data_IF_062605733803
#
_entry.id   IF_062605733803
#
_cell.length_a   1.000
_cell.length_b   1.000
_cell.length_c   1.000
_cell.angle_alpha   90.00
_cell.angle_beta   90.00
_cell.angle_gamma   90.00
#
_symmetry.space_group_name_H-M   'P 1'
#
loop_
_entity.id
_entity.type
_entity.pdbx_description
1 polymer ?
#
# COMPACT_ATOMS: atom_id res chain seq x y z
N UNK A 1 3.18 -11.67 -29.15
CA UNK A 1 4.77 -12.96 -28.55
C UNK A 1 3.82 -14.07 -28.11
N UNK A 2 4.46 -15.56 -28.27
CA UNK A 2 3.23 -16.28 -27.42
C UNK A 2 3.80 -17.20 -26.38
N UNK A 3 3.47 -17.37 -25.28
CA UNK A 3 3.12 -17.24 -23.92
C UNK A 3 3.93 -18.98 -23.87
N UNK A 4 4.59 -18.87 -24.83
CA UNK A 4 5.56 -20.91 -24.71
C UNK A 4 6.22 -21.02 -23.83
N UNK A 5 5.62 -22.21 -23.00
CA UNK A 5 6.31 -23.02 -22.02
C UNK A 5 6.21 -24.14 -23.09
N UNK A 6 7.59 -24.92 -23.04
CA UNK A 6 7.64 -25.97 -24.07
C UNK A 6 8.21 -26.92 -22.81
N UNK A 7 7.86 -28.19 -23.47
CA UNK A 7 8.30 -29.63 -22.87
C UNK A 7 9.11 -30.20 -23.48
N UNK A 8 10.26 -30.62 -22.68
CA UNK A 8 10.90 -31.84 -23.64
C UNK A 8 10.15 -33.53 -23.74
N UNK A 9 9.31 -33.56 -23.16
CA UNK A 9 8.58 -34.70 -23.25
C UNK A 9 6.69 -34.56 -23.31
N UNK A 10 6.06 -35.34 -24.32
CA UNK A 10 4.59 -35.19 -24.28
C UNK A 10 3.56 -35.89 -23.90
N UNK A 11 2.26 -35.71 -23.08
CA UNK A 11 1.54 -36.33 -22.55
C UNK A 11 1.57 -37.62 -22.64
N UNK A 12 1.26 -38.44 -22.04
CA UNK A 12 1.60 -40.03 -21.89
C UNK A 12 2.71 -40.48 -22.39
N UNK A 13 3.98 -39.78 -22.65
CA UNK A 13 5.08 -40.48 -23.07
C UNK A 13 5.76 -41.87 -22.00
N UNK A 14 6.28 -42.38 -22.41
CA UNK A 14 6.87 -43.59 -21.57
C UNK A 14 8.52 -43.08 -21.45
N UNK A 15 8.69 -42.38 -20.30
CA UNK A 15 10.19 -42.37 -20.06
C UNK A 15 10.71 -43.42 -19.28
N UNK A 16 12.18 -43.55 -19.51
CA UNK A 16 13.07 -44.28 -18.86
C UNK A 16 13.28 -43.62 -17.17
N UNK A 17 13.79 -44.60 -16.27
CA UNK A 17 14.54 -44.30 -15.25
C UNK A 17 15.66 -43.14 -15.12
N UNK A 18 15.97 -42.01 -14.52
CA UNK A 18 16.95 -40.98 -14.68
C UNK A 18 17.11 -40.63 -15.85
N UNK A 19 16.39 -40.71 -16.42
CA UNK A 19 16.20 -39.11 -17.58
C UNK A 19 15.42 -37.75 -17.30
N UNK A 20 16.06 -37.09 -17.21
CA UNK A 20 15.79 -35.30 -16.81
C UNK A 20 14.48 -34.99 -17.88
N UNK A 21 13.94 -34.90 -17.15
CA UNK A 21 12.05 -33.89 -17.96
C UNK A 21 12.34 -32.34 -17.41
N UNK A 22 12.75 -31.83 -19.06
CA UNK A 22 12.75 -29.98 -19.05
C UNK A 22 11.54 -29.47 -19.53
N UNK A 23 11.52 -28.45 -18.74
CA UNK A 23 10.61 -27.34 -18.72
C UNK A 23 11.78 -26.19 -19.46
N UNK A 24 11.19 -25.56 -20.72
CA UNK A 24 11.96 -24.71 -20.86
C UNK A 24 10.90 -23.27 -20.68
N UNK A 25 11.47 -22.31 -20.30
CA UNK A 25 10.67 -21.28 -19.59
C UNK A 25 11.16 -20.04 -20.59
N UNK A 26 10.10 -19.16 -21.44
CA UNK A 26 10.81 -18.23 -22.33
C UNK A 26 11.23 -16.89 -21.72
N UNK A 27 11.06 -17.13 -20.48
CA UNK A 27 11.08 -15.06 -19.60
C UNK A 27 11.68 -15.52 -18.11
N UNK A 28 12.52 -15.03 -18.09
CA UNK A 28 13.48 -14.99 -16.74
C UNK A 28 12.40 -15.57 -15.56
N UNK A 29 12.62 -16.12 -14.47
CA UNK A 29 12.06 -16.15 -13.27
C UNK A 29 13.16 -16.78 -12.09
N UNK A 30 12.20 -16.56 -11.12
CA UNK A 30 13.65 -16.76 -10.05
C UNK A 30 13.93 -18.55 -9.67
N UNK A 31 14.90 -18.81 -8.97
CA UNK A 31 15.63 -19.89 -9.17
C UNK A 31 14.84 -20.72 -8.33
N UNK A 32 14.51 -19.87 -6.72
CA UNK A 32 14.18 -20.87 -5.79
C UNK A 32 12.69 -20.94 -5.71
N UNK A 33 11.96 -20.09 -6.58
CA UNK A 33 10.40 -20.17 -6.58
C UNK A 33 9.96 -21.35 -7.80
N UNK A 34 10.94 -20.70 -8.79
CA UNK A 34 11.07 -22.58 -9.61
C UNK A 34 11.25 -23.76 -9.03
N UNK A 35 11.95 -24.15 -8.11
CA UNK A 35 12.49 -25.20 -7.10
C UNK A 35 11.41 -25.44 -6.35
N UNK A 36 10.46 -24.67 -5.69
CA UNK A 36 10.16 -25.08 -4.72
C UNK A 36 8.45 -25.38 -5.48
N UNK A 37 8.31 -24.97 -6.23
CA UNK A 37 6.33 -24.68 -7.39
C UNK A 37 6.26 -26.01 -8.12
N UNK A 38 7.68 -26.57 -8.55
CA UNK A 38 7.44 -27.72 -9.69
C UNK A 38 7.13 -29.31 -8.56
N UNK A 39 6.23 -29.62 -9.15
CA UNK A 39 6.24 -30.85 -8.04
C UNK A 39 5.66 -31.94 -9.22
N UNK A 40 6.48 -33.11 -9.22
CA UNK A 40 5.66 -34.27 -9.23
C UNK A 40 4.88 -35.06 -8.08
N UNK A 41 3.82 -35.73 -8.97
CA UNK A 41 2.55 -36.15 -7.87
C UNK A 41 2.22 -37.81 -8.47
N UNK A 42 1.74 -38.97 -7.96
CA UNK A 42 1.77 -39.72 -8.19
C UNK A 42 0.53 -40.52 -7.38
N UNK A 43 -0.70 -40.91 -7.47
CA UNK A 43 -1.44 -41.28 -6.51
C UNK A 43 -2.45 -39.83 -5.91
N UNK A 44 -2.20 -39.00 -6.14
CA UNK A 44 -2.33 -37.47 -5.86
C UNK A 44 -1.25 -37.31 -4.59
N UNK A 45 -0.36 -37.96 -4.27
CA UNK A 45 0.68 -37.66 -3.23
C UNK A 45 1.79 -37.01 -4.14
N UNK A 46 2.68 -35.52 -3.66
CA UNK A 46 3.33 -35.07 -4.12
C UNK A 46 4.82 -36.17 -3.89
N UNK A 47 5.90 -36.26 -4.74
CA UNK A 47 6.82 -37.04 -5.05
C UNK A 47 8.17 -36.16 -4.40
N UNK A 48 8.97 -36.17 -3.40
CA UNK A 48 10.19 -35.43 -3.26
C UNK A 48 10.96 -35.66 -4.52
N UNK A 49 10.97 -34.53 -5.56
CA UNK A 49 11.76 -35.01 -6.65
C UNK A 49 13.03 -33.37 -6.77
N UNK A 50 14.14 -33.85 -7.40
CA UNK A 50 15.28 -32.87 -7.20
C UNK A 50 15.32 -32.00 -9.01
N UNK A 51 14.68 -30.86 -8.55
CA UNK A 51 14.77 -29.72 -9.37
C UNK A 51 15.85 -29.16 -9.28
N UNK A 52 16.53 -29.16 -10.56
CA UNK A 52 17.62 -28.19 -10.74
C UNK A 52 17.03 -26.68 -12.11
N UNK A 53 18.01 -26.14 -11.67
CA UNK A 53 17.22 -24.77 -12.57
C UNK A 53 18.77 -24.24 -13.51
N UNK A 54 19.04 -24.24 -15.00
CA UNK A 54 19.97 -24.08 -15.20
C UNK A 54 20.26 -22.49 -15.39
N UNK A 55 21.92 -21.56 -15.48
CA UNK A 55 21.57 -20.02 -14.98
C UNK A 55 21.48 -19.14 -15.67
N UNK A 56 21.15 -19.35 -17.24
CA UNK A 56 20.33 -18.12 -18.01
C UNK A 56 19.74 -18.48 -18.82
N UNK A 57 19.32 -19.89 -19.44
CA UNK A 57 18.64 -20.02 -20.53
C UNK A 57 16.93 -20.41 -20.48
N UNK A 58 16.63 -20.24 -19.26
CA UNK A 58 14.93 -20.49 -18.70
C UNK A 58 15.07 -21.63 -18.81
N UNK A 59 15.88 -23.07 -18.52
CA UNK A 59 15.49 -24.30 -18.38
C UNK A 59 15.52 -24.55 -16.83
N UNK A 60 14.28 -25.43 -16.79
CA UNK A 60 14.09 -26.27 -15.51
C UNK A 60 14.25 -27.87 -15.56
N UNK A 61 15.35 -28.49 -15.21
CA UNK A 61 15.50 -29.86 -15.25
C UNK A 61 14.21 -30.72 -13.66
N UNK A 62 13.56 -31.92 -14.12
CA UNK A 62 13.52 -32.62 -13.01
C UNK A 62 13.93 -34.03 -13.31
N UNK A 63 14.78 -34.35 -12.45
CA UNK A 63 15.63 -36.09 -12.04
C UNK A 63 14.26 -37.01 -11.97
N UNK A 64 14.16 -38.12 -12.90
CA UNK A 64 13.84 -38.95 -12.85
C UNK A 64 14.51 -40.42 -11.83
N UNK A 65 15.39 -39.79 -11.46
CA UNK A 65 16.14 -40.58 -10.55
C UNK A 65 15.49 -40.95 -9.76
N UNK A 66 15.84 -41.94 -9.06
CA UNK A 66 15.35 -42.45 -7.40
C UNK A 66 13.76 -43.02 -7.36
N UNK A 67 13.02 -42.31 -8.88
CA UNK A 67 11.40 -42.75 -8.87
C UNK A 67 11.47 -44.51 -9.52
N UNK A 68 10.47 -45.04 -9.30
CA UNK A 68 9.97 -46.39 -9.48
C UNK A 68 8.99 -46.16 -10.70
N UNK A 69 8.75 -47.31 -11.29
CA UNK A 69 7.61 -47.48 -12.50
C UNK A 69 6.36 -47.29 -11.98
N UNK A 70 5.78 -45.89 -12.79
CA UNK A 70 4.16 -45.96 -12.65
C UNK A 70 3.94 -44.54 -13.69
N UNK A 71 2.86 -44.29 -13.35
CA UNK A 71 2.35 -42.98 -13.98
C UNK A 71 2.03 -41.67 -12.62
N UNK A 72 2.78 -40.75 -13.24
CA UNK A 72 2.83 -39.33 -12.70
C UNK A 72 2.77 -38.02 -13.48
N UNK A 73 2.49 -37.22 -12.40
CA UNK A 73 1.85 -36.33 -12.95
C UNK A 73 2.38 -34.86 -12.68
N UNK A 74 2.67 -33.70 -13.78
CA UNK A 74 2.94 -32.60 -13.51
C UNK A 74 1.87 -31.71 -12.86
N UNK A 75 2.18 -31.20 -11.17
CA UNK A 75 1.08 -30.60 -11.23
C UNK A 75 1.16 -28.77 -10.40
N UNK A 76 0.62 -28.47 -10.70
CA UNK A 76 -0.10 -27.20 -10.27
C UNK A 76 -0.23 -26.96 -8.72
N UNK A 77 1.03 -26.07 -7.92
CA UNK A 77 0.75 -26.45 -6.53
C UNK A 77 -0.71 -25.42 -6.39
N UNK A 78 -1.99 -25.78 -5.51
CA UNK A 78 -2.89 -24.99 -5.19
C UNK A 78 -2.19 -24.07 -4.26
N UNK A 79 -1.87 -23.79 -3.56
CA UNK A 79 -1.34 -22.92 -2.46
C UNK A 79 -0.53 -22.17 -3.20
N UNK A 80 -0.11 -21.79 -4.57
CA UNK A 80 0.19 -20.65 -5.33
C UNK A 80 -0.79 -19.76 -5.50
N UNK A 81 -0.61 -18.82 -5.00
CA UNK A 81 -1.97 -17.76 -5.57
C UNK A 81 -1.58 -16.99 -6.83
N UNK A 82 -0.86 -16.83 -7.33
CA UNK A 82 0.06 -15.92 -8.46
C UNK A 82 1.65 -16.13 -8.65
N UNK A 83 2.27 -15.71 -9.74
CA UNK A 83 3.27 -15.87 -10.22
C UNK A 83 3.82 -14.46 -10.44
N UNK A 84 4.63 -14.02 -9.90
CA UNK A 84 4.99 -12.43 -10.71
C UNK A 84 6.37 -12.42 -11.18
N UNK A 85 6.20 -11.65 -12.44
CA UNK A 85 7.41 -11.50 -13.07
C UNK A 85 8.52 -10.51 -11.96
N UNK A 86 9.53 -11.22 -12.29
CA UNK A 86 11.04 -10.50 -11.80
C UNK A 86 11.57 -9.52 -12.43
N UNK A 87 11.20 -8.30 -12.50
CA UNK A 87 11.92 -7.35 -13.62
C UNK A 87 13.29 -6.88 -12.45
N UNK A 88 14.28 -6.85 -12.96
CA UNK A 88 15.81 -6.88 -12.32
C UNK A 88 16.42 -5.47 -12.78
N UNK A 89 15.49 -5.06 -13.74
CA UNK A 89 16.35 -3.62 -14.22
C UNK A 89 15.94 -2.71 -13.18
N UNK A 90 16.97 -2.23 -12.55
CA UNK A 90 17.06 -1.32 -11.83
C UNK A 90 17.59 0.18 -12.25
N UNK A 91 17.22 1.43 -11.63
CA UNK A 91 17.41 2.49 -11.66
C UNK A 91 17.51 3.52 -10.63
N UNK A 92 18.63 4.73 -10.78
CA UNK A 92 18.81 5.27 -9.40
C UNK A 92 17.30 6.20 -8.90
N UNK A 93 16.83 5.61 -7.85
CA UNK A 93 15.41 6.10 -7.82
C UNK A 93 14.84 7.06 -6.78
N UNK A 94 15.37 7.37 -5.55
CA UNK A 94 14.73 8.27 -4.71
C UNK A 94 13.95 10.03 -5.67
N UNK A 95 14.50 10.17 -5.90
CA UNK A 95 14.20 11.41 -6.95
C UNK A 95 12.94 11.01 -7.83
N UNK A 96 12.91 10.08 -7.98
CA UNK A 96 11.33 9.47 -8.98
C UNK A 96 10.50 8.96 -8.16
N UNK A 97 11.20 8.34 -7.00
CA UNK A 97 10.59 7.81 -5.87
C UNK A 97 9.57 8.86 -5.30
N UNK A 98 9.36 10.34 -4.87
CA UNK A 98 9.71 11.24 -4.42
C UNK A 98 8.62 11.48 -5.57
N UNK A 99 8.89 12.15 -6.44
CA UNK A 99 8.48 12.20 -7.50
C UNK A 99 7.28 11.74 -8.03
N UNK A 100 7.13 10.55 -8.02
CA UNK A 100 5.61 9.86 -8.42
C UNK A 100 5.17 9.58 -7.35
N UNK A 101 5.27 9.49 -5.80
CA UNK A 101 4.48 10.03 -5.03
C UNK A 101 3.81 11.39 -4.95
N UNK A 102 4.62 12.14 -5.47
CA UNK A 102 4.38 13.59 -5.50
C UNK A 102 5.22 14.34 -3.98
N UNK A 103 5.80 13.90 -3.52
CA UNK A 103 6.49 14.59 -2.43
C UNK A 103 7.27 15.99 -2.59
N UNK A 104 8.17 16.57 -3.61
CA UNK A 104 8.43 17.77 -3.88
C UNK A 104 7.40 18.64 -3.93
N UNK A 105 6.05 18.20 -4.15
CA UNK A 105 4.75 18.82 -4.76
C UNK A 105 4.58 19.43 -3.18
N UNK A 106 4.70 18.56 -2.03
CA UNK A 106 4.31 19.05 -0.95
C UNK A 106 5.42 19.71 -0.38
N UNK A 107 6.89 19.60 -0.39
CA UNK A 107 8.05 20.36 0.06
C UNK A 107 7.78 21.57 0.04
N UNK A 108 7.32 21.78 -1.39
CA UNK A 108 7.17 23.40 -2.12
C UNK A 108 6.26 24.00 -1.85
N UNK A 109 5.04 23.07 -0.96
CA UNK A 109 3.64 24.23 -0.83
C UNK A 109 4.83 24.46 1.05
N UNK A 110 5.90 24.02 1.50
CA UNK A 110 6.21 24.20 2.57
C UNK A 110 6.26 23.38 3.88
N UNK A 111 5.72 21.96 3.06
CA UNK A 111 5.48 20.84 4.65
C UNK A 111 6.67 19.63 4.39
N UNK A 112 7.43 19.57 5.25
CA UNK A 112 8.46 19.16 5.25
C UNK A 112 8.35 17.88 6.41
N UNK A 113 7.69 18.18 7.61
CA UNK A 113 7.64 17.01 8.52
C UNK A 113 8.29 17.89 9.54
N UNK A 114 7.93 18.78 9.59
CA UNK A 114 8.59 19.96 10.78
C UNK A 114 7.74 19.63 12.44
N UNK A 115 8.27 19.57 12.89
CA UNK A 115 7.50 19.53 14.44
C UNK A 115 6.79 17.83 14.66
N UNK A 116 7.20 17.27 13.54
CA UNK A 116 6.72 15.70 13.74
C UNK A 116 7.48 15.34 14.54
N UNK A 117 7.77 13.48 15.08
CA UNK A 117 8.40 13.32 15.62
C UNK A 117 8.43 11.39 14.66
N UNK A 118 9.17 11.16 14.22
CA UNK A 118 9.10 9.90 13.19
C UNK A 118 9.89 8.70 13.96
N UNK A 119 9.24 7.48 14.14
CA UNK A 119 10.52 6.10 14.64
C UNK A 119 10.28 5.09 13.67
N UNK A 120 11.55 4.79 13.62
CA UNK A 120 11.78 3.66 12.72
C UNK A 120 12.60 2.28 13.48
N UNK A 121 11.29 1.12 13.80
CA UNK A 121 11.81 0.19 14.46
C UNK A 121 12.29 -0.81 13.49
N UNK A 122 13.77 -0.54 13.85
CA UNK A 122 14.84 -1.33 12.70
C UNK A 122 16.07 -1.81 13.69
N UNK A 123 16.80 -2.32 12.77
CA UNK A 123 17.94 -2.57 13.50
C UNK A 123 18.90 -1.42 13.18
N UNK A 124 20.07 -1.33 13.86
CA UNK A 124 21.09 -0.07 13.95
C UNK A 124 21.70 0.58 12.33
N UNK A 125 21.06 1.02 11.65
CA UNK A 125 21.79 1.65 10.39
C UNK A 125 23.16 1.40 10.33
N UNK A 126 23.51 0.97 9.10
CA UNK A 126 25.14 0.34 8.78
C UNK A 126 26.18 1.46 9.11
N UNK A 127 25.83 2.64 8.58
CA UNK A 127 26.73 4.22 9.02
C UNK A 127 25.58 5.25 9.33
N UNK A 128 26.23 6.32 9.65
CA UNK A 128 25.14 7.47 10.29
C UNK A 128 25.66 8.63 9.08
N UNK A 129 26.79 8.44 8.32
CA UNK A 129 27.10 9.40 7.80
C UNK A 129 25.48 10.27 6.68
N UNK A 130 25.39 11.31 6.73
CA UNK A 130 24.40 11.91 5.75
C UNK A 130 23.06 11.44 6.95
N UNK A 131 22.95 10.74 7.73
CA UNK A 131 21.54 10.76 8.64
C UNK A 131 21.48 11.75 9.86
N UNK A 132 20.38 12.14 10.63
CA UNK A 132 20.36 13.11 11.91
C UNK A 132 19.02 12.45 12.29
N UNK A 133 19.51 11.86 13.40
CA UNK A 133 18.49 10.86 14.63
C UNK A 133 18.04 12.37 15.79
N UNK A 134 16.96 12.55 16.02
CA UNK A 134 17.03 13.22 16.96
C UNK A 134 16.91 12.72 18.75
N UNK A 135 16.83 11.00 18.80
CA UNK A 135 17.08 10.22 19.31
C UNK A 135 17.08 8.71 19.12
N UNK A 136 17.31 7.53 19.89
CA UNK A 136 17.85 6.56 20.52
C UNK A 136 17.78 5.49 20.71
N UNK A 137 17.24 4.60 20.50
CA UNK A 137 17.17 3.39 22.01
C UNK A 137 18.07 3.00 22.46
N UNK A 138 19.05 2.56 21.79
CA UNK A 138 20.57 2.42 22.80
C UNK A 138 21.64 3.63 22.11
N UNK A 139 22.06 3.99 23.12
CA UNK A 139 23.29 5.22 22.64
C UNK A 139 24.61 4.59 21.83
N UNK A 140 24.43 3.56 21.82
CA UNK A 140 25.79 2.43 21.14
C UNK A 140 25.42 1.30 20.56
N UNK A 141 24.68 1.12 19.30
CA UNK A 141 23.89 -0.04 19.11
C UNK A 141 24.81 -0.76 18.41
N UNK A 142 24.82 -2.21 18.70
CA UNK A 142 25.44 -2.70 17.76
C UNK A 142 25.15 -2.70 15.90
N UNK A 143 25.96 -2.14 15.44
CA UNK A 143 25.90 -1.52 13.64
C UNK A 143 25.87 -2.77 12.97
N UNK A 144 25.37 -3.01 11.98
CA UNK A 144 25.31 -3.22 10.91
C UNK A 144 24.49 -3.68 8.69
N UNK A 145 23.37 -3.00 9.07
CA UNK A 145 22.43 -3.00 8.57
C UNK A 145 22.37 -1.89 7.47
N UNK A 146 22.52 -1.89 6.37
CA UNK A 146 22.31 -1.13 4.59
C UNK A 146 20.98 -0.67 4.66
N UNK A 147 20.52 -2.09 5.31
CA UNK A 147 18.56 -1.99 4.97
C UNK A 147 17.51 -0.33 6.02
N UNK A 148 18.41 -0.70 7.28
CA UNK A 148 17.91 0.20 8.15
C UNK A 148 18.40 1.68 7.93
N UNK A 149 19.63 1.68 7.07
CA UNK A 149 20.06 3.04 6.64
C UNK A 149 19.42 3.45 5.83
N UNK A 150 18.81 2.71 4.70
CA UNK A 150 18.42 3.13 3.43
C UNK A 150 16.55 3.42 3.95
N UNK A 151 15.95 2.72 5.05
CA UNK A 151 14.67 3.16 5.63
C UNK A 151 14.50 4.24 6.06
N UNK A 152 15.59 4.37 6.70
CA UNK A 152 15.69 5.74 7.70
C UNK A 152 15.65 6.93 6.52
N UNK A 153 16.89 7.07 5.66
CA UNK A 153 17.31 8.38 4.53
C UNK A 153 16.51 7.89 3.89
N UNK A 154 15.15 7.18 3.71
CA UNK A 154 14.09 7.65 2.64
C UNK A 154 13.12 8.60 3.84
N UNK A 155 12.79 8.82 4.60
CA UNK A 155 11.97 9.60 5.75
C UNK A 155 12.71 10.72 5.09
N UNK A 156 13.89 10.53 6.30
CA UNK A 156 14.97 11.89 6.54
C UNK A 156 16.23 11.62 6.25
N UNK A 157 17.16 12.46 5.08
CA UNK A 157 18.14 12.62 5.15
C UNK A 157 18.95 14.07 5.23
N UNK A 158 20.28 13.76 5.13
CA UNK A 158 21.15 15.44 5.31
C UNK A 158 21.82 15.88 3.91
N UNK A 159 22.03 14.62 2.94
CA UNK A 159 23.04 14.84 2.21
C UNK A 159 22.91 15.74 0.99
N UNK A 160 24.12 16.91 1.61
CA UNK A 160 24.23 17.98 0.84
C UNK A 160 24.14 17.82 -1.18
N UNK A 161 23.28 18.36 -1.58
CA UNK A 161 23.18 18.67 -2.96
C UNK A 161 22.12 17.31 -3.37
N UNK A 162 22.12 16.35 -2.31
CA UNK A 162 21.20 15.34 -2.97
C UNK A 162 19.42 15.06 -2.81
N UNK A 163 18.68 14.49 -3.12
CA UNK A 163 17.26 14.59 -2.57
C UNK A 163 17.25 14.39 -1.30
N UNK A 164 16.43 14.90 -0.78
CA UNK A 164 16.35 14.58 0.66
C UNK A 164 14.79 13.54 1.09
N UNK A 165 14.81 13.21 2.41
CA UNK A 165 14.05 12.54 2.35
C UNK A 165 12.55 12.92 2.26
N UNK A 166 11.50 12.11 2.33
CA UNK A 166 9.67 12.82 1.91
C UNK A 166 9.53 13.42 3.62
N UNK A 167 9.97 13.44 4.26
CA UNK A 167 9.95 14.60 5.39
C UNK A 167 11.28 14.87 6.27
N UNK A 168 11.92 15.93 5.27
CA UNK A 168 13.29 16.34 5.48
C UNK A 168 13.73 17.07 6.76
N UNK A 169 12.70 17.49 7.65
CA UNK A 169 12.34 18.45 8.32
C UNK A 169 11.69 17.62 10.10
N UNK A 170 11.54 16.49 9.87
CA UNK A 170 10.84 15.33 10.75
C UNK A 170 11.76 15.15 12.03
N UNK A 171 11.89 15.31 13.84
CA UNK A 171 12.77 14.40 14.09
C UNK A 171 12.47 12.48 13.91
N UNK A 172 13.98 12.60 13.56
CA UNK A 172 13.53 11.01 13.45
C UNK A 172 14.61 10.29 14.44
N UNK A 173 13.60 9.58 14.68
CA UNK A 173 14.08 8.48 15.83
C UNK A 173 14.58 7.24 15.55
N UNK A 174 15.28 6.56 15.84
CA UNK A 174 15.70 5.01 15.99
C UNK A 174 15.98 4.10 17.35
N UNK A 175 14.70 3.14 16.45
CA UNK A 175 14.27 1.95 17.61
C UNK A 175 16.18 1.40 18.05
N UNK A 176 16.76 1.09 17.02
CA UNK A 176 18.06 0.05 16.53
C UNK A 176 18.12 -0.97 17.35
N UNK A 177 16.95 -1.56 17.78
CA UNK A 177 16.81 -3.12 17.49
C UNK A 177 15.77 -3.59 17.27
N UNK A 178 15.32 -5.03 16.92
CA UNK A 178 14.06 -5.60 17.23
C UNK A 178 13.38 -6.23 18.39
N UNK A 179 13.72 -5.70 19.42
CA UNK A 179 14.04 -6.04 20.45
C UNK A 179 12.29 -5.26 21.12
N UNK A 180 11.23 -6.20 21.70
CA UNK A 180 9.55 -5.71 21.98
C UNK A 180 10.26 -4.63 23.08
N UNK A 181 11.08 -4.31 23.60
CA UNK A 181 11.23 -2.83 24.31
C UNK A 181 11.78 -1.74 23.62
N UNK A 182 12.31 -1.75 22.27
CA UNK A 182 11.63 -1.05 21.47
C UNK A 182 10.96 -0.52 20.47
N UNK A 183 10.24 -1.47 20.55
CA UNK A 183 8.54 -1.80 19.46
C UNK A 183 8.24 -0.90 20.69
N UNK A 184 8.20 -1.51 22.12
CA UNK A 184 7.14 -0.69 22.87
C UNK A 184 7.43 0.93 23.22
N UNK A 185 9.35 1.29 23.15
CA UNK A 185 9.75 2.42 23.00
C UNK A 185 9.23 3.37 21.75
N UNK A 186 9.07 2.70 21.07
CA UNK A 186 8.95 3.32 19.59
C UNK A 186 7.44 3.79 19.00
N UNK A 187 6.52 2.08 19.41
CA UNK A 187 5.13 2.15 19.24
C UNK A 187 4.14 1.41 20.34
N UNK A 188 2.86 1.47 20.28
CA UNK A 188 1.92 0.62 20.64
C UNK A 188 0.31 0.37 20.24
N UNK A 189 1.31 -0.87 19.20
CA UNK A 189 -0.14 -1.53 18.68
C UNK A 189 0.19 -2.79 17.51
N UNK A 190 -0.69 -4.19 17.62
CA UNK A 190 -0.04 -5.48 17.30
C UNK A 190 -0.65 -5.76 15.87
N UNK A 191 0.14 -6.79 15.55
CA UNK A 191 -0.40 -7.28 13.83
C UNK A 191 -1.71 -8.55 13.83
N UNK A 192 -2.88 -8.28 12.83
CA UNK A 192 -3.55 -9.52 12.21
C UNK A 192 -3.86 -9.38 10.75
N UNK A 193 -4.13 -10.98 10.22
CA UNK A 193 -4.13 -11.43 8.55
C UNK A 193 -5.55 -11.37 8.37
N UNK A 194 -6.78 -10.85 8.50
CA UNK A 194 -7.48 -11.72 7.73
C UNK A 194 -7.76 -10.09 6.57
N UNK A 195 -7.19 -8.62 6.70
CA UNK A 195 -7.60 -7.49 5.98
C UNK A 195 -7.14 -7.62 4.63
N UNK A 196 -7.81 -6.64 3.93
CA UNK A 196 -7.12 -6.51 2.42
C UNK A 196 -5.97 -6.06 2.85
N UNK A 197 -4.86 -6.28 2.10
CA UNK A 197 -3.39 -6.17 2.63
C UNK A 197 -3.20 -5.95 1.21
N UNK A 198 -2.03 -4.99 0.39
CA UNK A 198 -1.80 -3.42 1.14
C UNK A 198 -2.88 -3.01 1.14
N UNK A 199 -3.01 -1.73 2.03
CA UNK A 199 -3.82 -0.43 2.30
C UNK A 199 -3.85 0.48 0.67
N UNK A 200 -2.19 0.39 0.53
CA UNK A 200 -1.38 1.58 -0.38
C UNK A 200 -0.30 1.60 -0.86
N UNK A 201 0.23 1.37 -1.83
CA UNK A 201 0.92 1.45 -2.54
C UNK A 201 2.10 2.74 -2.70
N UNK A 202 3.21 2.36 -2.62
CA UNK A 202 4.21 3.03 -3.25
C UNK A 202 5.94 2.63 -3.36
N UNK A 203 6.28 3.51 -4.16
CA UNK A 203 7.31 3.64 -4.95
C UNK A 203 8.80 2.30 -4.27
N UNK A 204 8.55 1.22 -3.91
CA UNK A 204 9.66 0.33 -3.54
C UNK A 204 11.11 -0.50 -4.32
N UNK A 205 11.17 -0.22 -5.73
CA UNK A 205 12.03 -0.49 -6.70
C UNK A 205 13.19 0.60 -6.81
N UNK A 206 14.31 0.39 -6.89
CA UNK A 206 15.63 0.91 -6.97
C UNK A 206 16.01 1.98 -5.66
N UNK A 207 15.27 2.31 -4.97
CA UNK A 207 15.17 3.39 -3.89
C UNK A 207 16.41 3.65 -3.39
N UNK A 208 17.07 4.79 -3.95
CA UNK A 208 18.81 5.20 -3.52
C UNK A 208 18.25 6.43 -2.50
N UNK A 209 19.38 6.28 -1.47
CA UNK A 209 19.69 7.25 -0.21
C UNK A 209 20.62 6.83 0.58
N UNK A 210 21.18 8.08 0.75
CA UNK A 210 22.65 8.33 1.29
C UNK A 210 23.90 6.67 0.76
N UNK A 211 23.88 7.06 -0.33
CA UNK A 211 24.86 6.17 -1.19
C UNK A 211 24.20 4.40 -1.18
N UNK A 212 23.34 3.84 -0.71
CA UNK A 212 22.03 2.96 -0.76
C UNK A 212 21.32 2.28 -1.70
N UNK A 213 21.28 1.60 -2.16
CA UNK A 213 20.16 1.08 -3.67
C UNK A 213 19.93 0.00 -2.96
N UNK A 214 18.44 -0.11 -2.66
CA UNK A 214 17.86 -1.40 -2.48
C UNK A 214 16.31 -1.65 -3.03
N UNK A 215 15.65 -2.56 -2.90
CA UNK A 215 14.09 -2.53 -3.48
C UNK A 215 13.62 -3.84 -2.31
N UNK A 216 12.05 -3.59 -2.40
CA UNK A 216 11.28 -4.20 -1.76
C UNK A 216 9.95 -3.71 -0.86
N UNK A 217 8.86 -3.88 -0.78
CA UNK A 217 8.15 -3.11 0.51
C UNK A 217 8.63 -2.36 1.31
N UNK A 218 9.74 -2.51 2.18
CA UNK A 218 11.21 -2.20 2.95
C UNK A 218 11.08 -0.56 2.49
N UNK A 219 10.69 -0.19 1.53
CA UNK A 219 11.20 0.97 1.17
C UNK A 219 9.93 1.53 0.62
N UNK A 220 8.89 0.73 0.24
CA UNK A 220 7.76 2.03 0.24
C UNK A 220 7.30 2.15 1.25
N UNK A 221 7.29 1.64 2.49
CA UNK A 221 7.16 1.54 3.75
C UNK A 221 7.19 2.86 4.30
N UNK A 222 8.44 3.31 4.43
CA UNK A 222 9.16 4.86 4.52
C UNK A 222 8.75 6.00 4.01
N UNK A 223 8.19 5.59 2.84
CA UNK A 223 8.01 6.67 2.00
C UNK A 223 6.54 6.96 2.76
N UNK A 224 5.60 6.11 2.88
CA UNK A 224 4.19 6.45 3.28
C UNK A 224 4.32 6.64 4.94
N UNK A 225 5.34 6.55 5.52
CA UNK A 225 5.44 6.88 6.93
C UNK A 225 5.76 8.59 6.86
N UNK A 226 6.99 8.82 5.75
CA UNK A 226 7.54 10.39 5.80
C UNK A 226 6.08 10.97 5.32
N UNK A 227 4.96 10.53 4.13
CA UNK A 227 4.34 11.47 4.02
C UNK A 227 3.04 11.86 5.07
N UNK A 228 2.76 10.59 5.87
CA UNK A 228 2.17 10.70 6.88
C UNK A 228 2.29 11.80 7.76
N UNK A 229 4.27 12.19 8.17
CA UNK A 229 4.29 13.32 8.74
C UNK A 229 4.51 14.34 8.08
N UNK A 230 4.16 14.51 6.96
CA UNK A 230 4.07 15.57 5.82
C UNK A 230 2.34 16.11 6.02
N UNK A 231 1.39 15.12 6.56
CA UNK A 231 -0.02 15.44 6.94
C UNK A 231 0.18 16.16 8.35
N UNK A 232 0.52 15.06 9.49
CA UNK A 232 0.80 15.72 10.58
C UNK A 232 1.34 17.20 10.88
N UNK A 233 2.58 17.60 9.77
CA UNK A 233 2.89 18.69 9.93
C UNK A 233 2.01 19.83 8.72
N UNK A 234 0.98 19.14 8.50
CA UNK A 234 -0.24 20.74 7.56
C UNK A 234 -1.25 20.59 8.65
N UNK A 235 -1.30 19.99 9.67
CA UNK A 235 -2.55 19.92 10.39
C UNK A 235 -2.46 19.48 11.86
N UNK A 236 -1.83 19.96 13.13
CA UNK A 236 -1.53 19.49 13.98
C UNK A 236 -2.64 18.52 14.93
N UNK A 237 -3.60 18.77 14.74
CA UNK A 237 -4.83 17.69 14.87
C UNK A 237 -4.40 16.31 14.58
N UNK A 238 -3.70 16.32 13.64
CA UNK A 238 -3.89 15.09 12.75
C UNK A 238 -2.67 14.27 13.49
N UNK A 239 -1.58 14.76 14.60
CA UNK A 239 -0.98 14.66 14.99
C UNK A 239 -1.65 13.07 16.44
N UNK A 240 -2.99 13.38 16.62
CA UNK A 240 -3.85 12.41 17.62
C UNK A 240 -4.38 11.63 16.99
N UNK A 241 -4.75 11.78 15.45
CA UNK A 241 -5.93 11.25 14.61
C UNK A 241 -5.22 10.13 13.61
N UNK A 242 -4.65 8.94 14.19
CA UNK A 242 -4.43 7.96 13.26
C UNK A 242 -5.60 7.77 11.88
N UNK A 243 -6.81 7.41 12.14
CA UNK A 243 -7.71 7.47 11.25
C UNK A 243 -7.77 8.37 10.23
N UNK A 244 -7.94 10.03 10.76
CA UNK A 244 -7.69 10.96 9.88
C UNK A 244 -6.92 10.63 8.98
N UNK A 245 -5.33 10.74 9.46
CA UNK A 245 -4.26 10.05 8.40
C UNK A 245 -4.25 9.21 7.57
N UNK A 246 -4.95 7.95 7.85
CA UNK A 246 -5.08 6.91 7.55
C UNK A 246 -6.60 7.16 6.08
N UNK A 247 -7.19 7.70 6.57
CA UNK A 247 -8.28 8.58 5.51
C UNK A 247 -7.66 9.40 4.21
N UNK A 248 -6.89 10.49 5.10
CA UNK A 248 -6.46 11.29 4.34
C UNK A 248 -5.56 10.02 3.11
N UNK A 249 -4.48 9.34 3.49
CA UNK A 249 -3.85 8.80 2.72
C UNK A 249 -4.57 7.76 1.42
N UNK A 250 -5.61 7.20 2.08
CA UNK A 250 -6.38 6.70 1.06
C UNK A 250 -7.36 7.30 0.17
N UNK A 251 -7.58 8.57 0.68
CA UNK A 251 -8.37 9.44 -0.35
C UNK A 251 -7.28 10.05 -1.33
N UNK A 252 -6.38 10.56 -0.85
CA UNK A 252 -4.74 11.30 -1.43
C UNK A 252 -4.17 10.35 -2.72
N UNK A 253 -4.63 8.84 -2.59
CA UNK A 253 -3.68 8.10 -3.05
C UNK A 253 -4.65 7.99 -5.01
N UNK A 254 -3.44 8.14 -6.10
CA UNK A 254 -3.97 8.02 -7.09
C UNK A 254 -3.51 7.12 -8.00
N UNK A 255 -4.11 6.68 -9.21
CA UNK A 255 -3.41 5.47 -9.87
C UNK A 255 -3.34 4.69 -9.33
N UNK A 256 -4.48 3.71 -9.87
CA UNK A 256 -4.56 2.03 -10.04
C UNK A 256 -2.70 1.79 -10.60
N UNK A 257 -1.82 1.23 -10.20
CA UNK A 257 -0.60 0.54 -11.07
C UNK A 257 -1.23 -0.19 -12.17
N UNK A 258 -1.99 -1.20 -11.96
CA UNK A 258 -2.86 -1.91 -12.96
C UNK A 258 -3.76 -0.87 -13.88
N UNK A 259 -3.94 0.33 -13.95
CA UNK A 259 -4.25 1.30 -15.08
C UNK A 259 -6.15 1.16 -14.95
N UNK A 260 -6.96 0.62 -13.62
CA UNK A 260 -8.22 0.52 -14.02
C UNK A 260 -8.23 1.87 -12.41
N UNK A 261 -9.52 2.46 -11.88
CA UNK A 261 -9.85 2.93 -11.02
C UNK A 261 -9.68 1.77 -9.72
N UNK A 262 -9.77 2.00 -8.65
CA UNK A 262 -9.75 1.43 -7.18
C UNK A 262 -11.44 0.17 -7.38
N UNK A 263 -12.48 0.63 -7.68
CA UNK A 263 -13.61 0.30 -7.43
C UNK A 263 -13.62 -0.49 -8.83
N UNK A 264 -12.90 -0.53 -9.74
CA UNK A 264 -13.02 -1.34 -11.23
C UNK A 264 -11.86 -2.60 -10.77
N UNK A 265 -10.69 -2.40 -10.03
CA UNK A 265 -10.16 -3.59 -9.88
C UNK A 265 -10.73 -4.29 -8.83
N UNK A 266 -11.53 -3.51 -7.78
CA UNK A 266 -12.31 -4.59 -6.60
C UNK A 266 -12.97 -5.04 -7.36
N UNK A 267 -13.91 -4.67 -8.29
CA UNK A 267 -15.24 -5.45 -8.82
C UNK A 267 -14.13 -6.73 -9.94
N UNK A 268 -13.76 -6.86 -10.08
CA UNK A 268 -12.57 -7.60 -11.45
C UNK A 268 -11.64 -8.36 -10.37
N UNK A 269 -11.97 -8.42 -9.02
CA UNK A 269 -11.18 -9.39 -8.15
C UNK A 269 -9.42 -9.33 -8.40
N UNK A 270 -8.78 -8.52 -9.46
CA UNK A 270 -7.33 -7.71 -9.25
C UNK A 270 -6.85 -7.63 -8.11
N UNK A 271 -7.48 -6.80 -6.95
CA UNK A 271 -7.06 -6.52 -6.11
C UNK A 271 -6.40 -7.17 -4.99
N UNK A 272 -5.35 -6.79 -4.43
CA UNK A 272 -4.54 -7.20 -3.60
C UNK A 272 -3.29 -6.90 -4.15
N UNK A 273 -2.53 -6.15 -4.87
CA UNK A 273 -1.47 -5.36 -5.13
C UNK A 273 -1.16 -4.41 -5.02
N UNK A 274 -2.02 -3.42 -5.36
CA UNK A 274 -2.29 -2.27 -5.19
C UNK A 274 -2.73 -1.65 -4.20
N UNK A 275 -3.50 -1.78 -3.61
CA UNK A 275 -4.67 -1.04 -2.72
C UNK A 275 -5.56 -0.18 -2.40
N UNK A 276 -5.53 0.71 -2.38
CA UNK A 276 -6.01 2.02 -2.96
C UNK A 276 -5.49 2.74 -3.45
N UNK A 277 -3.86 2.54 -4.07
CA UNK A 277 -3.57 3.02 -5.24
C UNK A 277 -1.97 3.37 -5.03
N UNK A 278 -1.46 4.34 -5.49
CA UNK A 278 -0.29 5.01 -5.10
C UNK A 278 -0.35 6.15 -4.44
N UNK A 279 0.84 6.32 -4.12
CA UNK A 279 0.78 7.02 -2.92
C UNK A 279 0.76 8.34 -3.58
N UNK A 280 0.14 9.57 -2.42
CA UNK A 280 0.09 11.12 -3.59
C UNK A 280 0.03 12.24 -2.50
N UNK A 281 1.40 12.59 -1.70
CA UNK A 281 2.01 13.34 -0.83
C UNK A 281 1.42 14.30 -1.22
N UNK A 282 1.39 15.30 -2.42
CA UNK A 282 1.08 16.82 -2.31
C UNK A 282 -0.63 16.93 -2.01
N UNK A 283 -1.73 15.80 -2.63
CA UNK A 283 -2.68 15.82 -2.25
C UNK A 283 -3.23 15.27 -1.13
N UNK A 284 -2.22 14.72 -0.36
CA UNK A 284 -2.27 14.35 0.74
C UNK A 284 -2.45 15.73 2.05
N UNK A 285 -1.28 16.41 1.63
CA UNK A 285 -1.39 17.53 2.28
C UNK A 285 -2.49 18.66 1.93
N UNK A 286 -2.83 18.80 0.52
CA UNK A 286 -3.99 19.91 -0.35
C UNK A 286 -5.03 19.59 1.11
N UNK A 287 -5.66 18.00 1.32
CA UNK A 287 -6.73 17.70 1.83
C UNK A 287 -6.50 18.11 3.36
N UNK A 288 -5.18 18.07 3.83
CA UNK A 288 -4.96 18.22 5.49
C UNK A 288 -4.83 19.60 5.64
N UNK A 289 -4.70 20.46 4.72
CA UNK A 289 -5.43 21.85 5.30
C UNK A 289 -6.61 22.46 4.74
N UNK A 290 -7.36 21.54 4.80
CA UNK A 290 -8.39 21.41 4.04
C UNK A 290 -9.68 21.05 5.31
N UNK A 291 -9.38 20.99 6.26
CA UNK A 291 -10.32 20.45 7.70
C UNK A 291 -11.98 21.20 7.28
N UNK A 292 -12.81 20.01 7.81
CA UNK A 292 -14.40 20.80 7.27
C UNK A 292 -14.86 19.66 8.35
N UNK A 293 -16.40 20.51 9.14
CA UNK A 293 -17.02 19.99 10.14
C UNK A 293 -18.23 19.00 9.19
N UNK A 294 -18.69 18.33 10.40
CA UNK A 294 -20.14 17.65 10.37
C UNK A 294 -20.87 18.65 9.80
N UNK A 295 -21.90 18.48 8.28
CA UNK A 295 -22.96 18.92 8.33
C UNK A 295 -22.74 20.75 7.70
N UNK A 296 -20.86 20.63 6.79
CA UNK A 296 -20.52 21.62 7.03
C UNK A 296 -21.15 22.58 5.63
N UNK A 297 -21.16 23.97 5.06
CA UNK A 297 -21.50 24.51 4.48
C UNK A 297 -20.34 25.66 3.92
N UNK A 298 -19.49 26.03 3.30
CA UNK A 298 -19.90 25.62 1.86
C UNK A 298 -19.16 23.81 1.42
N UNK A 299 -19.82 23.44 0.75
CA UNK A 299 -19.25 21.80 0.09
C UNK A 299 -17.58 22.37 -0.17
N UNK A 300 -16.73 21.46 0.05
CA UNK A 300 -15.33 21.94 -0.34
C UNK A 300 -14.79 20.53 -1.49
N UNK A 301 -14.02 21.15 -2.65
CA UNK A 301 -13.55 19.98 -3.47
C UNK A 301 -12.44 19.23 -2.83
N UNK A 302 -11.63 19.33 -1.59
CA UNK A 302 -11.00 18.48 -0.37
C UNK A 302 -11.23 18.30 0.60
N UNK A 303 -11.37 17.56 1.99
CA UNK A 303 -11.39 17.71 3.05
C UNK A 303 -11.32 16.66 3.52
N UNK A 304 -11.94 16.70 5.07
CA UNK A 304 -11.39 15.69 5.77
C UNK A 304 -12.18 16.41 7.61
N UNK A 305 -12.34 15.18 7.98
CA UNK A 305 -13.06 15.60 9.42
C UNK A 305 -12.73 13.97 10.44
N UNK A 306 -12.59 14.11 11.84
CA UNK A 306 -12.09 12.97 12.86
C UNK A 306 -13.12 13.61 13.99
N UNK A 307 -13.26 12.46 14.66
CA UNK A 307 -13.86 12.65 15.72
C UNK A 307 -14.36 11.19 16.16
N UNK A 308 -15.70 11.14 17.27
CA UNK A 308 -15.95 9.91 17.38
C UNK A 308 -17.38 9.55 17.17
N UNK A 309 -17.60 8.67 16.73
CA UNK A 309 -19.22 8.09 16.21
C UNK A 309 -19.65 7.42 17.46
N UNK A 310 -20.94 8.26 18.07
CA UNK A 310 -21.73 7.23 19.25
C UNK A 310 -23.28 6.88 18.22
N UNK A 311 -23.94 5.78 19.11
CA UNK A 311 -25.08 5.29 18.60
C UNK A 311 -25.94 6.15 17.93
N UNK A 312 -26.21 7.43 18.89
CA UNK A 312 -27.42 9.06 18.62
C UNK A 312 -26.89 9.09 16.91
N UNK A 313 -25.42 9.29 16.55
CA UNK A 313 -25.14 9.74 15.40
C UNK A 313 -25.82 9.12 14.26
N UNK A 314 -26.71 7.88 14.38
CA UNK A 314 -26.99 7.26 12.96
C UNK A 314 -28.66 7.02 13.62
N UNK A 315 -29.43 7.17 12.58
CA UNK A 315 -30.80 7.25 12.13
C UNK A 315 -30.94 5.76 12.64
N UNK A 316 -31.82 5.07 13.84
CA UNK A 316 -32.54 4.21 14.41
C UNK A 316 -32.84 2.97 13.02
N UNK A 317 -33.31 3.82 12.05
CA UNK A 317 -34.65 2.99 10.84
C UNK A 317 -33.12 2.51 9.72
N UNK A 318 -32.76 3.62 9.12
CA UNK A 318 -31.86 4.15 7.79
C UNK A 318 -30.21 3.43 8.18
N UNK A 319 -30.17 3.73 9.48
CA UNK A 319 -28.97 3.06 10.57
C UNK A 319 -28.01 4.35 9.38
N UNK A 320 -27.87 5.42 8.75
CA UNK A 320 -27.23 6.25 8.24
C UNK A 320 -26.96 7.30 9.10
N UNK A 321 -25.65 7.98 8.79
CA UNK A 321 -25.47 9.21 10.06
C UNK A 321 -26.23 10.25 9.90
N UNK A 322 -27.08 10.91 11.06
CA UNK A 322 -27.78 11.91 11.46
C UNK A 322 -27.10 13.65 10.78
N UNK A 323 -25.90 13.34 10.23
CA UNK A 323 -24.86 14.79 9.42
C UNK A 323 -24.35 14.04 8.07
N UNK A 324 -23.66 15.17 7.78
CA UNK A 324 -23.43 14.68 6.17
C UNK A 324 -22.17 15.61 5.88
N UNK A 325 -21.25 15.05 5.09
CA UNK A 325 -20.57 15.75 4.38
C UNK A 325 -20.24 16.47 2.94
N UNK A 326 -20.17 17.48 2.44
CA UNK A 326 -20.63 18.17 1.17
C UNK A 326 -18.69 18.00 0.54
N UNK A 327 -19.18 17.09 -0.53
CA UNK A 327 -18.41 17.32 -1.84
C UNK A 327 -18.22 18.58 -2.71
N UNK A 328 -17.69 19.33 -3.05
CA UNK A 328 -17.70 19.90 -4.30
C UNK A 328 -16.99 19.60 -5.60
N UNK A 329 -17.84 19.18 -6.82
CA UNK A 329 -17.17 18.95 -8.04
C UNK A 329 -17.01 20.19 -8.51
N UNK A 330 -15.73 21.01 -9.51
CA UNK A 330 -15.72 21.98 -9.61
C UNK A 330 -16.61 22.44 -11.30
N UNK A 331 -17.19 23.07 -10.99
CA UNK A 331 -17.58 23.71 -12.29
C UNK A 331 -16.30 23.68 -13.22
N UNK A 332 -16.67 23.54 -14.67
CA UNK A 332 -15.70 24.15 -15.83
C UNK A 332 -15.93 23.90 -17.00
N UNK A 333 -16.08 25.06 -17.75
CA UNK A 333 -16.71 24.70 -19.50
C UNK A 333 -15.58 23.53 -20.40
N UNK A 334 -14.42 23.01 -19.49
CA UNK A 334 -13.82 21.98 -20.56
C UNK A 334 -14.29 20.87 -20.78
N UNK A 335 -14.91 20.67 -21.73
CA UNK A 335 -15.97 19.39 -22.03
C UNK A 335 -15.03 18.22 -21.80
N UNK A 336 -14.04 18.17 -22.21
CA UNK A 336 -13.12 16.76 -22.05
C UNK A 336 -12.56 16.77 -20.67
N UNK A 337 -12.40 17.38 -19.36
CA UNK A 337 -12.15 17.66 -18.48
C UNK A 337 -13.27 16.56 -17.41
N UNK A 338 -12.62 15.65 -17.14
CA UNK A 338 -13.27 14.79 -16.34
C UNK A 338 -12.98 15.07 -14.72
N UNK A 339 -13.76 14.59 -13.55
CA UNK A 339 -13.21 14.88 -12.06
C UNK A 339 -13.63 13.13 -11.96
N UNK A 340 -12.54 12.79 -11.02
CA UNK A 340 -12.91 12.08 -10.05
C UNK A 340 -13.16 12.38 -8.42
N UNK A 341 -13.95 11.64 -8.30
CA UNK A 341 -14.49 11.75 -6.92
C UNK A 341 -14.00 10.63 -5.83
N UNK A 342 -13.23 10.50 -5.05
CA UNK A 342 -12.23 9.58 -4.24
C UNK A 342 -13.02 10.20 -2.77
N UNK A 343 -13.57 9.15 -2.16
CA UNK A 343 -14.03 9.21 -0.50
C UNK A 343 -13.54 8.20 0.45
N UNK A 344 -12.46 8.08 0.92
CA UNK A 344 -12.24 6.90 2.12
C UNK A 344 -13.02 7.55 3.88
N UNK A 345 -13.20 6.38 4.39
CA UNK A 345 -13.74 6.30 5.84
C UNK A 345 -12.85 5.45 6.40
N UNK A 346 -11.99 5.34 7.75
CA UNK A 346 -11.27 4.87 8.67
C UNK A 346 -11.68 4.86 9.70
N UNK A 347 -11.67 3.73 11.03
CA UNK A 347 -11.99 3.70 11.59
C UNK A 347 -11.10 2.65 12.47
N UNK A 348 -11.13 2.59 13.78
CA UNK A 348 -10.50 1.55 14.92
C UNK A 348 -11.03 0.66 15.00
N UNK A 349 -10.74 -0.53 15.12
CA UNK A 349 -10.57 -2.07 15.79
C UNK A 349 -10.74 -2.02 17.53
N UNK A 350 -11.53 -2.60 17.51
CA UNK A 350 -11.27 -2.84 19.08
C UNK A 350 -10.22 -3.98 19.33
N UNK A 351 -9.22 -3.27 20.20
CA UNK A 351 -7.89 -4.11 20.57
C UNK A 351 -7.90 -5.18 21.97
N UNK A 352 -7.82 -5.94 21.77
CA UNK A 352 -7.70 -6.68 23.64
C UNK A 352 -6.77 -6.47 24.30
N UNK A 353 -6.62 -6.29 24.94
CA UNK A 353 -5.24 -6.52 25.65
C UNK A 353 -5.41 -7.74 26.98
N UNK A 354 -3.81 -8.12 27.21
CA UNK A 354 -3.32 -8.96 28.40
C UNK A 354 -3.30 -8.26 29.74
N UNK A 355 -3.93 -8.73 30.82
CA UNK A 355 -3.12 -8.59 32.18
C UNK A 355 -1.78 -7.73 32.23
N UNK A 356 -0.92 -7.29 31.39
CA UNK A 356 0.19 -7.17 31.25
C UNK A 356 0.36 -5.57 30.02
N UNK A 357 -1.19 -5.38 30.14
CA UNK A 357 -1.42 -4.77 28.76
C UNK A 357 -1.15 -4.75 27.58
N UNK A 358 -0.50 -5.48 27.10
CA UNK A 358 0.19 -6.25 25.95
C UNK A 358 -0.85 -6.41 25.40
N UNK A 359 -1.13 -5.84 23.62
CA UNK A 359 -2.34 -6.06 22.85
C UNK A 359 -2.22 -8.03 22.23
N UNK A 360 -3.16 -8.42 21.88
CA UNK A 360 -3.31 -10.13 21.87
C UNK A 360 -4.53 -10.25 20.77
N UNK A 361 -5.36 -9.54 20.68
CA UNK A 361 -6.14 -9.40 19.08
C UNK A 361 -6.59 -8.44 19.31
N UNK A 362 -7.14 -7.56 17.65
CA UNK A 362 -7.81 -6.98 17.53
C UNK A 362 -8.82 -7.04 16.63
N UNK A 363 -9.88 -6.79 17.10
CA UNK A 363 -11.45 -7.19 16.34
C UNK A 363 -12.07 -6.01 15.71
N UNK A 364 -12.98 -6.47 14.41
CA UNK A 364 -13.21 -5.27 13.85
C UNK A 364 -14.31 -5.71 14.87
N UNK A 365 -15.51 -4.74 15.92
CA UNK A 365 -16.23 -4.94 16.36
C UNK A 365 -17.75 -3.91 15.73
N UNK A 366 -17.21 -3.16 14.93
CA UNK A 366 -18.32 -2.47 14.02
C UNK A 366 -18.07 -1.87 12.67
N UNK A 367 -19.16 -2.85 12.11
CA UNK A 367 -18.88 -2.54 10.70
C UNK A 367 -20.32 -1.01 9.97
N UNK A 368 -18.90 -0.59 9.38
CA UNK A 368 -19.04 0.74 9.34
C UNK A 368 -18.70 0.77 7.73
N UNK A 369 -19.96 0.97 6.88
CA UNK A 369 -20.42 1.23 5.59
C UNK A 369 -20.19 3.04 5.08
N UNK A 370 -19.61 3.07 3.75
CA UNK A 370 -19.83 4.43 3.20
C UNK A 370 -20.47 4.45 1.69
N UNK A 371 -21.51 5.27 1.91
CA UNK A 371 -22.24 6.07 0.78
C UNK A 371 -22.32 7.38 0.50
N UNK A 372 -22.24 7.77 -0.62
CA UNK A 372 -22.51 9.26 -1.84
C UNK A 372 -23.44 9.13 -2.00
N UNK A 373 -24.72 10.40 -2.06
CA UNK A 373 -25.40 10.97 -2.22
C UNK A 373 -25.64 11.91 -3.32
N UNK A 374 -26.27 11.96 -4.23
CA UNK A 374 -26.56 13.68 -5.15
C UNK A 374 -27.07 14.17 -4.49
N UNK A 375 -27.19 15.94 -4.96
CA UNK A 375 -28.56 16.45 -4.31
C UNK A 375 -29.93 16.38 -4.52
N UNK A 376 -30.28 15.21 -4.75
CA UNK A 376 -31.34 14.61 -5.46
C UNK A 376 -31.45 13.52 -3.95
N UNK A 377 -31.00 13.03 -3.29
CA UNK A 377 -30.85 11.86 -2.22
C UNK A 377 -30.54 10.56 -3.01
N UNK A 378 -29.95 10.68 -4.54
CA UNK A 378 -30.05 9.46 -4.87
C UNK A 378 -28.44 8.78 -4.36
N UNK A 379 -28.59 7.76 -4.08
CA UNK A 379 -27.08 7.20 -3.67
C UNK A 379 -26.76 6.81 -5.57
N UNK A 380 -24.92 7.22 -5.46
CA UNK A 380 -24.24 7.26 -6.57
C UNK A 380 -23.23 6.33 -6.22
N UNK A 381 -22.79 6.20 -5.06
CA UNK A 381 -21.21 5.33 -4.93
C UNK A 381 -21.95 4.72 -3.23
N UNK A 382 -21.17 3.84 -3.08
CA UNK A 382 -21.35 3.11 -1.56
C UNK A 382 -19.82 2.04 -1.48
N UNK A 383 -19.45 1.41 -0.51
CA UNK A 383 -19.03 0.58 -0.17
C UNK A 383 -19.15 0.08 1.28
N UNK A 384 -19.13 -1.45 1.11
CA UNK A 384 -19.80 -2.15 2.72
C UNK A 384 -18.68 -3.31 2.54
N UNK A 385 -17.53 -3.38 3.02
CA UNK A 385 -16.61 -4.22 2.91
C UNK A 385 -16.70 -4.52 5.41
N UNK A 386 -17.19 -5.46 5.18
CA UNK A 386 -17.33 -5.96 6.33
C UNK A 386 -16.12 -6.65 7.20
N UNK A 387 -15.54 -6.56 6.20
CA UNK A 387 -14.00 -6.78 6.56
C UNK A 387 -12.42 -5.87 7.49
N UNK A 388 -12.89 -4.67 6.44
CA UNK A 388 -11.48 -3.63 6.16
C UNK A 388 -12.19 -2.79 7.66
N UNK A 389 -11.58 -1.78 7.90
CA UNK A 389 -11.94 -0.68 9.33
C UNK A 389 -11.35 0.38 8.39
N UNK A 390 -11.35 0.58 6.80
CA UNK A 390 -11.78 1.37 5.81
C UNK A 390 -12.73 1.24 4.92
N UNK A 391 -13.46 1.91 4.23
CA UNK A 391 -14.04 2.34 2.96
C UNK A 391 -13.30 3.15 2.19
N UNK A 392 -13.69 2.58 1.25
CA UNK A 392 -13.18 3.70 0.21
C UNK A 392 -14.28 3.56 -0.96
N UNK A 393 -14.73 4.96 -1.70
CA UNK A 393 -15.49 4.79 -3.34
C UNK A 393 -14.80 5.87 -4.11
N UNK A 394 -14.33 5.41 -4.95
CA UNK A 394 -14.15 6.50 -6.26
C UNK A 394 -14.99 5.79 -7.56
N UNK A 395 -15.73 7.57 -8.01
CA UNK A 395 -16.72 7.33 -8.94
C UNK A 395 -16.01 8.60 -9.84
N UNK A 396 -16.64 8.94 -11.06
CA UNK A 396 -16.76 9.77 -11.57
C UNK A 396 -17.68 11.05 -11.35
N UNK A 397 -17.52 12.48 -10.93
CA UNK A 397 -18.04 13.47 -10.79
C UNK A 397 -18.43 14.11 -11.89
N UNK A 398 -19.69 15.13 -11.86
CA UNK A 398 -20.67 15.56 -12.70
C UNK A 398 -20.39 17.46 -11.92
N UNK A 399 -19.64 17.62 -13.22
CA UNK A 399 -19.13 18.98 -12.91
C UNK A 399 -20.02 20.12 -12.27
N UNK A 400 -20.10 20.84 -11.39
CA UNK A 400 -20.49 21.52 -11.07
C UNK A 400 -21.49 20.84 -9.53
N UNK A 401 -21.46 19.55 -9.53
CA UNK A 401 -22.37 18.83 -8.70
C UNK A 401 -22.29 19.18 -7.15
N UNK A 402 -22.86 18.97 -6.13
CA UNK A 402 -22.69 18.48 -4.81
C UNK A 402 -23.11 16.91 -4.42
N UNK A 403 -21.81 16.29 -3.68
CA UNK A 403 -22.38 14.94 -2.90
C UNK A 403 -22.50 15.05 -1.68
N UNK A 404 -23.34 14.63 -1.35
CA UNK A 404 -23.27 14.39 0.64
C UNK A 404 -22.72 12.52 1.03
N UNK A 405 -21.53 12.89 1.64
CA UNK A 405 -21.19 11.33 2.02
C UNK A 405 -22.05 11.07 3.59
N UNK A 406 -22.05 10.37 3.11
CA UNK A 406 -23.05 9.45 4.96
C UNK A 406 -22.41 8.25 5.02
N UNK A 407 -22.06 8.22 6.81
CA UNK A 407 -21.66 7.00 7.22
C UNK A 407 -22.65 6.19 7.49
N UNK A 408 -22.59 4.69 7.39
CA UNK A 408 -24.09 3.73 7.59
C UNK A 408 -23.20 2.53 8.80
N UNK A 409 -23.92 2.55 9.86
CA UNK A 409 -23.93 1.26 10.56
C UNK A 409 -24.65 0.04 10.36
N UNK A 410 -23.32 -0.35 9.71
CA UNK A 410 -24.28 -2.17 9.64
C UNK A 410 -24.74 -2.78 10.77
N UNK A 411 -23.78 -2.88 11.36
CA UNK A 411 -24.45 -3.40 12.73
C UNK A 411 -24.79 -2.55 13.55
N UNK A 412 -26.05 -3.23 14.04
CA UNK A 412 -27.07 -2.47 14.61
C UNK A 412 -28.19 -3.18 15.10
N UNK A 413 -28.19 -3.08 16.59
CA UNK A 413 -28.27 -2.32 18.05
C UNK A 413 -26.15 -2.19 17.66
N UNK A 414 -25.66 -1.67 18.26
CA UNK A 414 -23.74 -1.58 18.63
C UNK A 414 -24.30 -2.94 20.03
N UNK A 415 -22.91 -3.47 19.20
CA UNK A 415 -22.45 -4.23 20.49
C UNK A 415 -22.20 -4.44 21.84
N UNK A 416 -22.69 -5.30 22.61
CA UNK A 416 -22.71 -4.41 23.99
C UNK A 416 -21.33 -4.16 24.24
N UNK A 417 -21.36 -3.09 25.15
CA UNK A 417 -19.97 -2.10 25.93
C UNK A 417 -19.04 -1.59 24.81
N UNK A 418 -19.47 -1.13 23.47
CA UNK A 418 -19.11 -0.62 22.76
C UNK A 418 -19.95 1.18 22.85
N UNK A 419 -19.71 2.17 22.91
CA UNK A 419 -20.34 3.03 23.51
C UNK A 419 -20.19 4.30 22.20
N UNK A 420 -18.97 4.30 21.74
CA UNK A 420 -17.78 5.08 20.88
C UNK A 420 -17.07 4.47 19.87
N UNK A 421 -17.01 5.12 18.41
CA UNK A 421 -15.77 4.62 18.13
C UNK A 421 -15.37 6.18 17.04
N UNK A 422 -13.86 6.06 17.34
CA UNK A 422 -12.93 7.20 16.88
C UNK A 422 -12.83 6.59 15.25
N UNK A 423 -12.52 7.58 14.14
CA UNK A 423 -12.97 7.95 12.50
C UNK A 423 -11.98 8.98 12.41
N UNK A 424 -11.99 8.82 10.68
CA UNK A 424 -11.47 9.65 9.99
C UNK A 424 -11.95 9.64 8.85
N UNK A 425 -12.55 10.45 8.42
CA UNK A 425 -13.23 10.54 6.73
C UNK A 425 -12.47 11.64 6.45
N UNK A 426 -12.23 11.35 4.67
CA UNK A 426 -11.65 12.34 3.85
C UNK A 426 -12.16 12.22 2.49
N UNK A 427 -12.25 13.64 1.86
CA UNK A 427 -12.10 13.47 0.26
C UNK A 427 -11.48 14.44 -1.02
N UNK A 428 -11.29 13.85 -1.82
CA UNK A 428 -10.34 14.36 -2.75
C UNK A 428 -11.20 14.69 -4.44
N UNK A 429 -11.24 15.70 -5.03
CA UNK A 429 -11.90 15.92 -6.35
C UNK A 429 -10.65 16.35 -7.58
N UNK A 430 -10.21 15.53 -8.07
CA UNK A 430 -8.72 15.41 -9.11
C UNK A 430 -9.70 15.58 -10.66
N UNK A 431 -9.33 16.83 -11.30
CA UNK A 431 -9.56 16.90 -12.55
C UNK A 431 -8.42 16.03 -13.63
N UNK A 432 -8.95 14.99 -14.41
CA UNK A 432 -7.98 14.25 -15.39
C UNK A 432 -8.87 14.82 -17.22
N UNK A 433 -7.74 15.12 -17.66
CA UNK A 433 -8.23 15.36 -18.91
C UNK A 433 -7.96 13.50 -19.73
N UNK A 434 -8.55 13.09 -20.26
CA UNK A 434 -8.27 11.94 -21.13
C UNK A 434 -6.99 11.86 -21.94
N UNK A 435 -6.57 11.48 -20.99
CA UNK A 435 -4.81 10.42 -21.96
C UNK A 435 -5.50 10.19 -23.23
N UNK A 436 -4.91 11.14 -24.07
CA UNK A 436 -4.14 11.39 -25.25
C UNK A 436 -3.65 10.09 -24.94
N UNK A 437 -3.77 8.85 -25.58
CA UNK A 437 -2.85 7.56 -25.57
C UNK A 437 -1.62 7.93 -26.47
N UNK A 438 -0.55 8.79 -25.79
CA UNK A 438 0.74 8.61 -26.20
C UNK A 438 1.67 7.54 -25.32
N UNK A 439 1.75 6.32 -25.56
CA UNK A 439 2.90 5.75 -24.90
C UNK A 439 3.81 6.42 -24.74
N UNK A 440 4.11 6.50 -23.16
CA UNK A 440 5.31 7.06 -22.45
C UNK A 440 6.53 6.02 -23.36
N UNK A 441 6.77 6.10 -24.07
CA UNK A 441 8.14 5.29 -24.43
C UNK A 441 9.15 5.52 -23.07
N UNK A 442 9.67 4.85 -22.65
CA UNK A 442 10.75 4.81 -21.98
C UNK A 442 12.01 4.41 -23.20
N UNK A 443 12.62 5.88 -23.16
CA UNK A 443 14.09 5.41 -24.23
C UNK A 443 15.30 4.16 -23.51
N UNK A 444 15.32 3.14 -24.67
CA UNK A 444 15.76 2.09 -24.63
C UNK A 444 16.58 2.09 -24.08
N UNK A 445 17.44 1.44 -22.87
CA UNK A 445 18.77 1.15 -21.72
C UNK A 445 19.90 1.57 -22.75
N UNK A 446 20.34 2.77 -22.70
CA UNK A 446 21.59 2.90 -23.71
C UNK A 446 22.51 1.83 -23.29
N UNK A 447 23.28 1.12 -24.30
CA UNK A 447 24.05 0.18 -23.84
C UNK A 447 25.48 1.52 -24.15
N UNK A 448 26.01 1.40 -23.11
CA UNK A 448 27.34 1.84 -22.63
C UNK A 448 28.10 0.83 -22.68
N UNK A 449 28.42 0.19 -23.85
CA UNK A 449 30.10 -0.34 -24.58
C UNK A 449 30.97 0.75 -24.28
N UNK A 450 31.58 0.91 -22.80
CA UNK A 450 33.01 1.45 -23.68
C UNK A 450 34.20 0.26 -23.41
N UNK A 451 35.07 0.99 -24.23
CA UNK A 451 36.44 0.43 -24.49
C UNK A 451 37.07 0.81 -22.83
#
# INVERSE_FOLDING_TARGET
>A
MTNDISFSFAAEEIVAPGTDLVIHIARPFHKQAAQAVITLQRGGTTIPTSVSVSGDDGTVKLSTEGLSTGRYYLAKDTTVGKIFFDDSSSVPDLANSEAIAYAPGAQALGFTGRGVHVAVFEAGPADLTNLSFAGRYQPNPVVGDPHSRLTSAIIKNVEPSKPHGYAPDCDLYSANTFGNDALLWAVASPHHGDRELPELAANGTGVTAVGVTMWGTSFAAPAVAGTAALIQSANATLKSWPEGCRAILLASADRSISGGTWGQDLVARKDASDGAGALNAQNAVLIAQSQSARNNSPALVRGWNVGSLVPADFDATTRLSTFRYKVQVPSSPLTLLRYTVKVALAWDSKVTLNAAGTATASTLTNDLDLAVYNQNGVQVAASSSNDNSYEIVEFEGVKGAVYDVAIRSWTWPWPAGITFLWYGVSWNVVGKLPQLSTPVSFPPAGLHEEL
#
